data_IF_170260738534
#
_entry.id   IF_170260738534
#
_cell.length_a   1.000
_cell.length_b   1.000
_cell.length_c   1.000
_cell.angle_alpha   90.00
_cell.angle_beta   90.00
_cell.angle_gamma   90.00
#
_symmetry.space_group_name_H-M   'P 1'
#
loop_
_entity.id
_entity.type
_entity.pdbx_description
1 polymer ?
#
# COMPACT_ATOMS: atom_id res chain seq x y z
N UNK A 1 -4.08 4.08 5.59
CA UNK A 1 -3.31 5.47 6.54
C UNK A 1 -3.80 6.60 5.80
N UNK A 2 -3.63 7.01 4.85
CA UNK A 2 -4.23 8.24 4.33
C UNK A 2 -5.47 8.77 4.64
N UNK A 3 -6.39 7.99 4.36
CA UNK A 3 -7.93 7.85 4.59
C UNK A 3 -7.72 8.34 5.85
N UNK A 4 -7.35 7.67 6.47
CA UNK A 4 -7.74 7.65 8.35
C UNK A 4 -6.81 9.13 8.79
N UNK A 5 -5.60 9.69 7.91
CA UNK A 5 -5.19 10.49 8.28
C UNK A 5 -5.91 11.73 7.92
N UNK A 6 -6.56 11.88 6.66
CA UNK A 6 -7.39 12.67 6.00
C UNK A 6 -8.65 12.82 6.69
N UNK A 7 -9.08 12.34 8.08
CA UNK A 7 -10.33 11.78 8.82
C UNK A 7 -11.53 11.88 7.61
N UNK A 8 -11.16 11.12 6.81
CA UNK A 8 -12.39 10.72 5.36
C UNK A 8 -13.19 9.63 6.33
N UNK A 9 -12.53 8.06 6.99
CA UNK A 9 -12.85 7.15 7.39
C UNK A 9 -12.13 7.45 8.94
N UNK A 10 -13.03 6.29 9.79
CA UNK A 10 -12.33 6.76 10.70
C UNK A 10 -12.68 4.66 10.90
N UNK A 11 -11.49 4.20 12.47
CA UNK A 11 -11.17 2.65 12.36
C UNK A 11 -11.92 1.64 12.13
N UNK A 12 -12.97 2.54 12.62
CA UNK A 12 -14.54 1.14 12.71
C UNK A 12 -15.44 1.88 11.71
N UNK A 13 -15.17 2.07 10.06
CA UNK A 13 -15.66 2.75 9.69
C UNK A 13 -16.24 1.46 8.30
N UNK A 14 -17.19 1.34 7.89
CA UNK A 14 -17.75 0.80 6.66
C UNK A 14 -18.32 1.15 5.41
N UNK A 15 -17.60 0.61 4.57
CA UNK A 15 -17.28 1.01 2.81
C UNK A 15 -18.25 -0.03 2.06
N UNK A 16 -18.97 0.83 1.28
CA UNK A 16 -19.62 0.19 0.24
C UNK A 16 -18.36 -0.19 -0.87
N UNK A 17 -18.23 -1.78 -1.04
CA UNK A 17 -17.89 -2.22 -1.80
C UNK A 17 -18.24 -2.57 -2.92
N UNK A 18 -19.42 -2.17 -3.35
CA UNK A 18 -20.39 -2.70 -4.71
C UNK A 18 -19.91 -2.47 -6.07
N UNK A 19 -19.60 -3.52 -6.95
CA UNK A 19 -18.64 -3.04 -8.12
C UNK A 19 -19.21 -1.64 -9.20
N UNK A 20 -18.52 -1.09 -9.79
CA UNK A 20 -18.68 0.38 -10.04
C UNK A 20 -17.98 0.68 -11.20
N UNK A 21 -18.22 1.18 -12.24
CA UNK A 21 -17.40 1.61 -13.67
C UNK A 21 -17.07 2.99 -13.14
N UNK A 22 -15.38 2.97 -13.53
CA UNK A 22 -14.61 4.20 -13.73
C UNK A 22 -14.15 4.57 -15.06
N UNK A 23 -14.81 5.64 -15.90
CA UNK A 23 -13.61 5.92 -16.84
C UNK A 23 -13.88 4.21 -17.65
N UNK A 24 -15.47 3.93 -17.88
CA UNK A 24 -15.64 2.75 -19.32
C UNK A 24 -14.90 1.76 -18.19
N UNK A 25 -14.25 1.42 -17.30
CA UNK A 25 -13.68 0.66 -16.55
C UNK A 25 -14.24 -0.37 -15.19
N UNK A 26 -14.64 -1.71 -15.48
CA UNK A 26 -15.51 -1.90 -14.11
C UNK A 26 -14.28 -2.36 -13.10
N UNK A 27 -14.15 -1.72 -12.09
CA UNK A 27 -13.65 -2.20 -10.91
C UNK A 27 -14.72 -2.87 -9.91
N UNK A 28 -13.95 -4.32 -9.73
CA UNK A 28 -14.86 -5.22 -8.80
C UNK A 28 -13.71 -6.02 -8.24
N UNK A 29 -13.72 -6.73 -6.89
CA UNK A 29 -13.35 -7.69 -6.17
C UNK A 29 -13.34 -8.82 -6.91
N UNK A 30 -12.64 -10.10 -6.33
CA UNK A 30 -12.57 -11.58 -6.58
C UNK A 30 -13.67 -12.09 -5.74
N UNK A 31 -14.29 -11.55 -4.83
CA UNK A 31 -15.27 -12.14 -4.26
C UNK A 31 -16.35 -11.25 -3.99
N UNK A 32 -17.36 -11.14 -3.88
CA UNK A 32 -19.14 -9.95 -4.33
C UNK A 32 -18.99 -9.85 -2.10
N UNK A 33 -18.31 -9.00 -2.16
CA UNK A 33 -18.94 -8.68 -0.78
C UNK A 33 -19.37 -6.66 -0.53
N UNK A 34 -20.60 -6.86 -0.34
CA UNK A 34 -21.39 -5.33 -0.69
C UNK A 34 -21.09 -4.16 0.36
N UNK A 35 -20.24 -4.57 1.45
CA UNK A 35 -20.00 -3.80 2.81
C UNK A 35 -18.71 -4.54 3.02
N UNK A 36 -17.96 -3.51 3.50
CA UNK A 36 -16.15 -4.06 3.92
C UNK A 36 -16.09 -3.20 5.05
N UNK A 37 -15.22 -3.38 6.26
CA UNK A 37 -14.95 -2.55 7.45
C UNK A 37 -13.21 -2.11 6.88
N UNK A 38 -12.45 -1.54 6.84
CA UNK A 38 -11.30 -1.26 7.14
C UNK A 38 -9.83 -2.01 7.00
N UNK A 39 -10.57 -3.25 7.74
CA UNK A 39 -9.92 -4.40 8.06
C UNK A 39 -10.35 -5.78 7.43
N UNK A 40 -11.60 -5.73 7.27
CA UNK A 40 -12.04 -6.19 5.49
C UNK A 40 -11.60 -5.76 4.39
N UNK A 41 -11.75 -4.63 4.13
CA UNK A 41 -10.70 -4.26 2.93
C UNK A 41 -9.04 -4.59 2.81
N UNK A 42 -8.67 -4.96 4.11
CA UNK A 42 -7.16 -5.17 3.76
C UNK A 42 -7.01 -6.93 3.81
N UNK A 43 -7.93 -7.43 4.55
CA UNK A 43 -8.12 -8.82 4.79
C UNK A 43 -8.44 -9.40 3.47
N UNK A 44 -9.30 -9.00 2.48
CA UNK A 44 -10.21 -9.39 1.34
C UNK A 44 -9.13 -8.71 -0.15
N UNK A 45 -8.49 -7.94 0.08
CA UNK A 45 -7.30 -7.23 -0.70
C UNK A 45 -8.93 -6.67 -1.64
N UNK A 46 -9.63 -5.55 -1.39
CA UNK A 46 -10.35 -5.42 -1.83
C UNK A 46 -10.38 -4.05 -2.85
N UNK A 47 -10.21 -4.50 -3.77
CA UNK A 47 -10.13 -3.37 -5.47
C UNK A 47 -10.88 -2.41 -5.31
N UNK A 48 -11.81 -2.73 -4.70
CA UNK A 48 -13.29 -1.44 -5.01
C UNK A 48 -13.03 -0.84 -3.80
N UNK A 49 -12.72 -1.12 -2.60
CA UNK A 49 -12.47 -0.81 -0.90
C UNK A 49 -11.86 0.52 -1.17
N UNK A 50 -10.77 -0.04 -1.78
CA UNK A 50 -9.23 1.03 -1.73
C UNK A 50 -9.81 2.13 -2.67
N UNK A 51 -10.40 2.03 -3.86
CA UNK A 51 -10.72 2.23 -5.18
C UNK A 51 -11.44 3.91 -4.65
N UNK A 52 -12.58 3.20 -3.52
CA UNK A 52 -13.42 4.21 -3.31
C UNK A 52 -12.69 4.84 -2.16
N UNK A 53 -12.02 4.91 -1.70
CA UNK A 53 -11.63 5.62 -0.47
C UNK A 53 -10.12 6.49 -1.20
N UNK A 54 -9.98 6.06 -2.17
CA UNK A 54 -8.57 7.45 -2.98
C UNK A 54 -9.95 8.54 -4.06
N UNK A 55 -11.13 7.70 -4.71
CA UNK A 55 -11.87 8.23 -5.07
C UNK A 55 -12.27 9.36 -4.32
N UNK A 56 -12.27 9.48 -2.27
CA UNK A 56 -12.58 10.57 -2.00
C UNK A 56 -11.50 11.15 -1.44
N UNK A 57 -10.72 11.66 -1.87
CA UNK A 57 -9.35 12.43 -1.65
C UNK A 57 -8.72 13.02 -3.07
N UNK A 58 -8.29 14.23 -2.57
CA UNK A 58 -7.14 14.47 -3.58
C UNK A 58 -6.13 13.69 -3.65
N UNK A 59 -5.73 13.44 -5.30
CA UNK A 59 -4.67 11.84 -5.72
C UNK A 59 -3.27 12.51 -4.63
N UNK A 60 -2.60 13.80 -5.11
CA UNK A 60 -1.78 14.34 -4.11
C UNK A 60 -1.62 13.81 -2.78
N UNK A 61 -2.30 13.75 -1.57
CA UNK A 61 -2.21 13.14 -0.58
C UNK A 61 -1.76 11.94 -0.89
N UNK A 62 -2.09 10.58 -1.57
CA UNK A 62 -1.88 9.75 -1.78
C UNK A 62 -0.44 9.11 -2.38
N UNK A 63 0.47 10.45 -3.18
CA UNK A 63 1.57 10.37 -3.74
C UNK A 63 2.21 11.39 -2.58
N UNK A 64 2.20 11.65 -1.88
CA UNK A 64 2.63 12.42 -0.44
C UNK A 64 3.33 11.06 0.32
N UNK A 65 2.22 10.30 0.70
CA UNK A 65 2.55 8.81 1.36
C UNK A 65 2.92 8.19 0.70
N UNK A 66 3.13 8.04 -0.41
CA UNK A 66 3.93 7.13 -1.07
C UNK A 66 5.31 7.41 -1.10
N UNK A 67 5.60 8.80 -1.04
CA UNK A 67 6.63 9.47 -1.53
C UNK A 67 7.23 9.14 0.37
N UNK A 68 6.64 9.71 1.28
CA UNK A 68 7.17 9.85 2.66
C UNK A 68 7.31 8.40 3.29
N UNK A 69 6.73 7.63 2.43
CA UNK A 69 7.18 5.79 2.79
C UNK A 69 8.68 5.14 2.02
N UNK A 70 8.82 6.13 0.94
CA UNK A 70 10.21 5.88 0.20
C UNK A 70 9.73 5.60 -0.60
N UNK A 71 8.82 5.32 -1.53
CA UNK A 71 8.83 5.06 -3.20
C UNK A 71 9.07 5.90 -3.69
N UNK A 72 9.29 6.08 -5.13
CA UNK A 72 9.79 6.97 -6.17
C UNK A 72 11.17 8.22 -5.35
N UNK A 73 11.37 7.38 -4.42
CA UNK A 73 13.38 8.17 -4.14
C UNK A 73 14.46 6.97 -4.37
N UNK A 74 15.76 7.12 -4.89
CA UNK A 74 16.64 6.04 -4.49
C UNK A 74 16.43 5.89 -2.83
N UNK A 75 17.16 4.64 -2.74
CA UNK A 75 17.37 3.66 -1.21
C UNK A 75 18.61 4.27 -0.63
N UNK A 76 19.53 4.74 -1.36
CA UNK A 76 20.54 5.75 -0.27
C UNK A 76 21.44 4.81 -0.65
N UNK A 77 21.44 3.47 -0.64
CA UNK A 77 22.73 2.05 -0.87
C UNK A 77 24.09 2.45 -1.87
N UNK A 78 23.97 3.66 -2.82
CA UNK A 78 24.62 3.33 -3.85
C UNK A 78 25.25 1.80 -4.29
N UNK A 79 24.38 1.66 -4.92
CA UNK A 79 24.81 0.34 -5.14
C UNK A 79 24.49 0.23 -7.05
N UNK A 80 25.04 0.23 -7.29
CA UNK A 80 25.32 -0.13 -9.29
C UNK A 80 23.83 -0.85 -9.35
N UNK A 81 22.80 0.76 -10.50
CA UNK A 81 21.91 0.01 -10.94
C UNK A 81 20.60 0.19 -9.98
N UNK A 82 20.77 0.79 -8.76
CA UNK A 82 19.81 1.22 -7.85
C UNK A 82 19.10 2.38 -8.80
N UNK A 83 17.77 2.19 -8.53
CA UNK A 83 16.99 3.35 -9.38
C UNK A 83 15.56 3.36 -8.63
N UNK A 84 15.18 4.69 -8.75
CA UNK A 84 14.01 5.24 -7.88
C UNK A 84 12.53 4.92 -8.06
N UNK A 85 12.64 4.18 -9.36
CA UNK A 85 11.61 3.99 -9.56
C UNK A 85 10.87 4.34 -10.31
N UNK A 86 9.54 3.97 -10.85
CA UNK A 86 8.24 4.98 -11.76
C UNK A 86 7.31 5.74 -10.89
N UNK A 87 7.78 6.96 -10.43
CA UNK A 87 6.88 7.52 -9.78
C UNK A 87 6.45 9.05 -10.48
N UNK A 88 4.89 8.83 -10.90
CA UNK A 88 4.62 9.98 -11.39
C UNK A 88 4.64 11.23 -10.92
N UNK A 89 5.88 12.25 -12.12
CA UNK A 89 6.15 13.65 -11.70
C UNK A 89 5.35 14.73 -12.31
N UNK A 90 4.07 14.61 -12.25
CA UNK A 90 2.78 15.98 -13.12
C UNK A 90 2.41 16.70 -12.39
N UNK A 91 1.69 17.84 -13.01
CA UNK A 91 1.53 18.84 -11.98
C UNK A 91 0.12 18.73 -12.16
N UNK A 92 -0.83 17.80 -13.31
CA UNK A 92 -2.47 17.82 -13.38
C UNK A 92 -2.95 16.56 -13.74
N UNK A 93 -3.33 15.83 -12.85
CA UNK A 93 -3.34 14.53 -12.81
C UNK A 93 -5.18 14.49 -13.57
N UNK A 94 -5.59 13.61 -14.95
CA UNK A 94 -6.50 13.62 -15.48
C UNK A 94 -7.05 12.15 -14.92
N UNK A 95 -8.39 12.10 -14.73
CA UNK A 95 -9.69 11.52 -14.32
C UNK A 95 -8.76 9.89 -14.31
N UNK A 96 -8.23 9.58 -15.77
CA UNK A 96 -7.91 8.63 -16.38
C UNK A 96 -6.78 7.99 -15.31
N UNK A 97 -5.45 8.73 -15.12
CA UNK A 97 -4.35 8.58 -14.81
C UNK A 97 -4.45 8.16 -13.15
N UNK A 98 -5.34 9.14 -12.39
CA UNK A 98 -5.59 8.66 -11.12
C UNK A 98 -6.11 7.27 -10.89
N UNK A 99 -6.41 6.57 -12.03
CA UNK A 99 -6.82 5.43 -11.55
C UNK A 99 -5.64 4.28 -12.16
N UNK A 100 -4.35 4.69 -12.40
CA UNK A 100 -3.40 3.81 -12.00
C UNK A 100 -2.38 4.09 -10.80
N UNK A 101 -2.34 5.23 -10.50
CA UNK A 101 -2.20 5.41 -8.96
C UNK A 101 -2.86 4.59 -8.27
N UNK A 102 -4.41 4.88 -8.17
CA UNK A 102 -5.18 3.61 -7.38
C UNK A 102 -5.09 2.17 -7.53
N UNK A 103 -5.01 1.65 -8.76
CA UNK A 103 -4.32 0.16 -8.81
C UNK A 103 -3.16 -0.23 -9.31
N UNK A 104 -2.10 -0.85 -7.84
CA UNK A 104 -1.39 -1.33 -7.98
C UNK A 104 -0.04 -1.46 -8.92
N UNK A 105 0.16 -0.76 -9.87
CA UNK A 105 0.92 -1.39 -10.97
C UNK A 105 2.44 0.08 -11.03
N UNK A 106 2.76 0.32 -9.79
CA UNK A 106 4.00 1.70 -9.55
C UNK A 106 5.47 0.59 -9.16
N UNK A 107 4.86 -0.75 -8.50
CA UNK A 107 5.66 -1.47 -7.37
C UNK A 107 6.60 -2.46 -8.20
N UNK A 108 6.45 -3.06 -9.45
CA UNK A 108 7.02 -3.73 -10.24
C UNK A 108 8.39 -3.07 -10.13
N UNK A 109 9.59 -4.12 -9.75
CA UNK A 109 11.10 -3.44 -9.59
C UNK A 109 11.64 -3.02 -8.80
N UNK A 110 11.52 -2.94 -7.73
CA UNK A 110 11.45 -2.03 -6.82
C UNK A 110 11.73 -2.94 -5.29
N UNK A 111 12.22 -4.19 -4.79
CA UNK A 111 11.75 -5.04 -3.62
C UNK A 111 12.94 -4.36 -2.40
N UNK A 112 13.89 -3.35 -2.46
CA UNK A 112 14.13 -2.48 -1.64
C UNK A 112 13.45 -1.67 -0.79
N UNK A 113 12.43 -1.14 -2.05
CA UNK A 113 11.90 0.16 -1.74
C UNK A 113 10.49 -0.21 -0.64
N UNK A 114 10.45 -1.26 -1.53
CA UNK A 114 9.06 -2.46 -0.71
C UNK A 114 9.44 -2.20 0.44
N UNK A 115 10.98 -3.31 1.02
CA UNK A 115 10.92 -3.74 2.55
C UNK A 115 11.31 -2.05 3.12
N UNK A 116 11.45 -1.14 2.65
CA UNK A 116 11.97 0.03 3.13
C UNK A 116 10.68 0.61 3.87
N UNK A 117 9.59 0.26 2.98
CA UNK A 117 8.20 0.92 3.48
C UNK A 117 7.53 0.01 4.62
N UNK A 118 7.94 -1.30 4.55
CA UNK A 118 7.52 -2.38 5.57
C UNK A 118 8.09 -2.30 6.76
N UNK A 119 9.38 -1.60 6.82
CA UNK A 119 10.26 -1.38 7.77
C UNK A 119 10.00 0.28 8.47
N UNK A 120 9.45 1.23 7.99
CA UNK A 120 8.95 2.06 8.04
C UNK A 120 7.57 1.72 8.76
N UNK A 121 7.07 0.88 8.42
CA UNK A 121 5.19 0.57 8.78
C UNK A 121 5.74 -0.31 10.42
N UNK A 122 6.82 -1.16 10.69
CA UNK A 122 6.99 -1.68 11.56
C UNK A 122 8.03 -0.80 12.67
N UNK A 123 8.57 0.35 12.14
CA UNK A 123 8.85 1.43 12.88
C UNK A 123 7.95 2.57 13.43
N UNK A 124 6.80 2.11 13.39
CA UNK A 124 5.51 2.39 13.58
C UNK A 124 5.07 3.88 13.27
N UNK A 125 5.64 4.42 11.87
CA UNK A 125 5.62 5.73 10.53
C UNK A 125 7.38 6.45 11.34
N UNK A 126 8.33 6.00 11.29
CA UNK A 126 9.75 6.30 11.44
C UNK A 126 10.26 5.63 10.62
N UNK A 127 10.83 6.82 9.42
CA UNK A 127 11.17 6.29 7.85
C UNK A 127 12.93 6.34 8.45
N UNK A 128 13.54 5.26 8.17
CA UNK A 128 15.18 5.21 8.43
C UNK A 128 15.64 5.09 7.14
N UNK A 129 16.77 5.67 6.89
CA UNK A 129 17.76 5.04 5.53
C UNK A 129 18.40 4.04 5.75
N UNK A 130 18.22 3.13 4.35
CA UNK A 130 18.54 1.72 4.84
C UNK A 130 19.79 1.58 4.47
N UNK A 131 20.66 0.52 5.22
CA UNK A 131 22.05 0.27 4.76
C UNK A 131 21.99 -1.19 5.18
N UNK A 132 23.24 -1.71 3.83
CA UNK A 132 24.31 -3.07 3.71
C UNK A 132 25.71 -2.98 4.50
N UNK A 133 25.99 -1.77 5.82
CA UNK A 133 26.83 -2.04 6.60
C UNK A 133 26.22 -2.05 7.86
N UNK A 134 26.95 -2.21 8.38
CA UNK A 134 26.57 -2.21 10.30
C UNK A 134 26.62 -0.69 10.52
N UNK A 135 25.49 -0.38 11.17
CA UNK A 135 25.32 0.76 11.89
C UNK A 135 25.45 0.42 13.48
N UNK A 136 26.00 1.56 13.98
CA UNK A 136 25.38 1.37 15.89
C UNK A 136 24.29 2.15 16.31
N UNK A 137 23.27 1.41 16.89
CA UNK A 137 22.45 2.07 17.47
C UNK A 137 22.78 3.39 17.98
N UNK A 138 21.59 4.97 18.16
CA UNK A 138 20.77 4.71 17.78
C UNK A 138 20.74 5.30 16.13
N UNK A 139 19.63 4.30 15.50
CA UNK A 139 19.78 5.07 13.80
C UNK A 139 18.22 6.25 13.78
N UNK A 140 18.81 7.60 13.96
CA UNK A 140 18.00 8.62 13.57
C UNK A 140 16.69 8.51 12.11
N UNK A 141 15.32 8.89 12.20
CA UNK A 141 15.05 8.90 11.41
C UNK A 141 13.69 10.03 11.18
N UNK A 142 12.95 10.02 10.50
CA UNK A 142 12.28 10.99 10.04
C UNK A 142 10.32 10.33 10.15
N UNK A 143 9.82 11.08 11.17
CA UNK A 143 8.13 10.32 11.35
C UNK A 143 7.61 11.11 10.03
N UNK A 144 6.77 10.11 9.03
CA UNK A 144 6.39 10.23 7.91
C UNK A 144 4.78 10.35 8.41
N UNK A 145 4.08 9.16 9.54
CA UNK A 145 2.91 8.88 9.43
C UNK A 145 2.97 9.00 10.98
N UNK A 146 1.70 9.38 11.64
CA UNK A 146 1.33 9.05 13.37
C UNK A 146 1.59 8.09 13.67
N UNK A 147 2.11 7.63 14.47
CA UNK A 147 1.73 6.23 15.13
C UNK A 147 0.79 5.49 15.58
N UNK A 148 -0.46 6.19 15.98
CA UNK A 148 -1.51 5.65 16.06
C UNK A 148 -2.37 5.71 14.97
N UNK A 149 -1.85 5.86 13.77
CA UNK A 149 -2.52 5.94 12.77
C UNK A 149 -1.80 4.33 12.21
N UNK A 150 -0.46 4.18 11.96
CA UNK A 150 0.24 2.83 11.36
C UNK A 150 0.11 1.55 12.16
N UNK A 151 -0.17 2.01 13.95
CA UNK A 151 -0.58 0.97 14.80
C UNK A 151 -2.11 0.21 14.13
N UNK A 152 -2.75 1.20 14.32
CA UNK A 152 -4.08 0.97 14.01
C UNK A 152 -4.26 0.32 12.67
N UNK A 153 -3.11 0.08 11.72
CA UNK A 153 -3.11 -0.13 9.96
C UNK A 153 -2.58 -1.63 10.23
N UNK A 154 -1.22 -1.18 11.17
CA UNK A 154 -1.12 -2.72 11.44
C UNK A 154 -1.82 -3.72 12.57
N UNK A 155 -2.14 -3.58 13.29
CA UNK A 155 -2.93 -4.54 13.76
C UNK A 155 -4.18 -5.18 12.36
N UNK A 156 -4.72 -4.00 11.52
CA UNK A 156 -5.83 -4.30 10.33
C UNK A 156 -5.01 -5.34 9.81
N UNK A 157 -4.09 -5.30 9.46
CA UNK A 157 -3.20 -6.49 8.36
C UNK A 157 -2.95 -7.83 9.43
N UNK A 158 -2.73 -7.97 10.59
CA UNK A 158 -2.74 -9.14 11.22
C UNK A 158 -3.87 -10.26 10.63
N UNK A 159 -4.94 -9.44 10.34
CA UNK A 159 -6.14 -10.50 9.80
C UNK A 159 -5.78 -11.25 8.43
N UNK A 160 -4.86 -10.90 7.86
CA UNK A 160 -4.30 -11.14 6.18
C UNK A 160 -4.44 -12.48 6.50
N UNK A 161 -2.95 -12.58 7.29
CA UNK A 161 -1.89 -13.91 7.90
C UNK A 161 -3.13 -14.91 8.84
N UNK A 162 -4.05 -14.36 9.29
CA UNK A 162 -5.11 -15.45 9.99
C UNK A 162 -6.09 -16.04 9.00
N UNK A 163 -6.56 -17.08 9.13
CA UNK A 163 -7.14 -18.40 8.20
C UNK A 163 -8.28 -17.84 7.30
N UNK A 164 -9.09 -16.88 7.48
CA UNK A 164 -10.09 -16.37 6.69
C UNK A 164 -9.48 -15.13 5.74
N UNK A 165 -8.46 -14.56 5.95
CA UNK A 165 -7.65 -13.74 5.13
C UNK A 165 -6.61 -14.50 4.11
N UNK A 166 -5.90 -15.43 4.58
CA UNK A 166 -4.87 -16.05 3.77
C UNK A 166 -5.64 -16.95 2.14
N UNK A 167 -5.09 -16.38 1.01
CA UNK A 167 -5.33 -17.19 -0.04
C UNK A 167 -4.72 -18.52 0.10
N UNK A 168 -5.65 -19.05 -0.55
CA UNK A 168 -5.03 -20.58 -0.36
C UNK A 168 -3.40 -21.04 -0.44
N UNK A 169 -2.80 -21.53 0.08
CA UNK A 169 -1.78 -21.93 -0.74
C UNK A 169 -1.70 -22.93 -1.65
N UNK A 170 -1.36 -22.83 -3.09
CA UNK A 170 -2.09 -23.71 -3.60
C UNK A 170 -0.25 -24.63 -4.20
N UNK A 171 -0.92 -25.86 -3.62
CA UNK A 171 -0.10 -26.49 -3.51
C UNK A 171 0.45 -27.00 -5.10
N UNK A 172 1.39 -26.82 -6.06
CA UNK A 172 1.26 -26.80 -6.88
C UNK A 172 2.31 -28.47 -7.37
N UNK A 173 1.69 -29.60 -7.01
CA UNK A 173 1.86 -30.85 -7.63
C UNK A 173 2.63 -30.54 -8.78
N UNK A 174 3.88 -30.61 -8.81
CA UNK A 174 4.86 -31.51 -9.74
C UNK A 174 4.39 -32.80 -9.61
N UNK A 175 3.37 -33.31 -10.99
CA UNK A 175 3.66 -34.43 -11.72
C UNK A 175 5.22 -34.30 -12.30
N UNK A 176 5.76 -35.93 -12.02
CA UNK A 176 7.44 -35.60 -13.07
C UNK A 176 6.89 -36.47 -14.51
N UNK A 177 7.39 -35.71 -15.11
CA UNK A 177 7.79 -36.13 -16.56
C UNK A 177 8.13 -37.43 -16.27
N UNK A 178 7.96 -38.42 -17.19
CA UNK A 178 8.75 -39.44 -17.34
C UNK A 178 8.53 -39.07 -19.29
#
# INVERSE_FOLDING_TARGET
MTALQQGIVQPDSVVDTHPFVLDGHRIRDVGYYPELSLTGILQKSSDTGVSHLSLAMPVQHLIDTYKAFGFGEPTGLGLTGESAGLMPHRRYWGQLESRHLRLRLWFDGHPLQLAHVYATIGGFGIARPLSITRIDPPVMGTRVMPESIVHSVEHMMESVALRAGAVPKRRYATTGWR
#
